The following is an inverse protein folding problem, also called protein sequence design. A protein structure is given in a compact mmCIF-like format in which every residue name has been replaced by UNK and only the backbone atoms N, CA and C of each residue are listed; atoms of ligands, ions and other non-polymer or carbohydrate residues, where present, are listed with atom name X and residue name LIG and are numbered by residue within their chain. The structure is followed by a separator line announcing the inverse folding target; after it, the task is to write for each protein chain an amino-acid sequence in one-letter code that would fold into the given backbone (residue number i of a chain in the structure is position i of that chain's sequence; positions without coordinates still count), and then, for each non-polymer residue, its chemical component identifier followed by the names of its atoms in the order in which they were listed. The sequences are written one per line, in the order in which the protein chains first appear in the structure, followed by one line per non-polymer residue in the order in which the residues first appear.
data_IF_978621355429
#
_entry.id   IF_978621355429
#
_cell.length_a   1.000
_cell.length_b   1.000
_cell.length_c   1.000
_cell.angle_alpha   90.00
_cell.angle_beta   90.00
_cell.angle_gamma   90.00
#
_symmetry.space_group_name_H-M   'P 1'
#
loop_
_entity.id
_entity.type
_entity.pdbx_description
1 polymer ?
#
# COMPACT_ATOMS: atom_id res chain seq x y z
N UNK A 1 3.65 -10.57 -37.90
CA UNK A 1 3.14 -10.53 -36.48
C UNK A 1 4.59 -10.99 -35.26
N UNK A 2 4.40 -10.26 -34.35
CA UNK A 2 5.93 -10.07 -34.08
C UNK A 2 6.98 -11.27 -33.57
N UNK A 3 8.43 -11.51 -33.97
CA UNK A 3 9.13 -12.03 -32.91
C UNK A 3 9.11 -11.92 -31.69
N UNK A 4 8.96 -13.25 -31.27
CA UNK A 4 8.51 -13.27 -29.43
C UNK A 4 9.43 -14.39 -29.18
N UNK A 5 10.20 -14.63 -29.81
CA UNK A 5 11.29 -15.72 -29.47
C UNK A 5 12.44 -14.45 -28.87
N UNK A 6 12.45 -14.58 -26.91
CA UNK A 6 13.23 -14.24 -26.67
C UNK A 6 14.90 -15.18 -25.81
N UNK A 7 15.79 -14.86 -26.11
CA UNK A 7 16.60 -15.22 -25.84
C UNK A 7 16.46 -15.31 -23.63
N UNK A 8 17.14 -16.16 -23.24
CA UNK A 8 16.96 -16.21 -21.26
C UNK A 8 17.27 -14.89 -20.78
N UNK A 9 16.14 -14.47 -20.32
CA UNK A 9 16.53 -12.94 -19.74
C UNK A 9 17.71 -13.57 -18.98
N UNK A 10 18.86 -12.25 -18.84
CA UNK A 10 20.12 -12.44 -18.30
C UNK A 10 19.69 -12.29 -16.82
N UNK A 11 19.92 -13.20 -15.67
CA UNK A 11 19.80 -13.38 -14.74
C UNK A 11 19.57 -11.66 -13.70
N UNK A 12 18.24 -11.84 -13.26
CA UNK A 12 17.82 -10.66 -12.91
C UNK A 12 18.73 -9.92 -11.67
N UNK A 13 19.02 -10.93 -10.83
CA UNK A 13 20.49 -10.63 -9.63
C UNK A 13 21.17 -10.09 -10.11
N UNK A 14 21.86 -10.28 -11.29
CA UNK A 14 23.52 -10.08 -12.02
C UNK A 14 22.96 -8.75 -12.60
N UNK A 15 21.87 -8.56 -13.42
CA UNK A 15 21.64 -7.24 -13.70
C UNK A 15 21.41 -5.94 -12.69
N UNK A 16 20.73 -5.99 -11.57
CA UNK A 16 20.75 -5.21 -10.54
C UNK A 16 21.99 -5.56 -9.81
N UNK A 17 22.84 -6.01 -9.49
CA UNK A 17 24.23 -5.82 -9.00
C UNK A 17 24.88 -5.07 -10.23
N UNK A 18 24.95 -5.32 -11.43
CA UNK A 18 25.71 -4.72 -12.34
C UNK A 18 24.66 -2.79 -12.53
N UNK A 19 24.01 -2.57 -11.94
CA UNK A 19 23.11 -1.16 -12.20
C UNK A 19 23.73 -0.72 -10.69
N UNK A 20 23.71 -1.36 -10.24
CA UNK A 20 24.03 -1.12 -8.61
C UNK A 20 25.59 -0.42 -8.69
N UNK A 21 26.26 -1.23 -9.15
CA UNK A 21 27.53 -1.10 -9.13
C UNK A 21 27.77 0.21 -9.81
N UNK A 22 27.16 0.29 -10.71
CA UNK A 22 27.61 1.42 -11.94
C UNK A 22 27.03 2.55 -11.66
N UNK A 23 25.85 2.65 -10.62
CA UNK A 23 25.15 3.82 -10.18
C UNK A 23 26.07 4.47 -8.81
N UNK A 24 26.66 3.68 -8.34
CA UNK A 24 28.16 3.75 -6.83
C UNK A 24 29.40 4.37 -7.59
N UNK A 25 29.84 3.72 -8.59
CA UNK A 25 30.94 4.07 -9.29
C UNK A 25 31.07 5.24 -10.34
N UNK A 26 29.88 6.21 -10.37
CA UNK A 26 29.04 7.46 -10.58
C UNK A 26 28.91 8.21 -9.77
N UNK A 27 28.70 7.92 -8.51
CA UNK A 27 28.87 8.88 -7.07
C UNK A 27 27.04 9.01 -6.98
N UNK A 28 26.40 8.49 -7.58
CA UNK A 28 24.82 8.86 -7.99
C UNK A 28 24.36 8.40 -7.05
N UNK A 29 24.63 7.11 -6.25
CA UNK A 29 23.66 6.30 -4.62
C UNK A 29 25.11 5.73 -4.45
N UNK A 30 24.69 5.84 -2.74
CA UNK A 30 25.95 5.30 -1.75
C UNK A 30 25.30 4.21 -1.29
N UNK A 31 25.91 2.88 -1.13
CA UNK A 31 25.25 1.50 -0.55
C UNK A 31 24.78 1.54 0.62
N UNK A 32 25.22 2.84 1.62
CA UNK A 32 24.71 2.42 3.48
C UNK A 32 23.34 3.95 3.04
N UNK A 33 22.78 4.37 2.07
CA UNK A 33 21.60 4.64 1.74
C UNK A 33 20.49 3.43 1.19
N UNK A 34 21.22 3.11 0.33
CA UNK A 34 20.62 1.78 -0.03
C UNK A 34 19.83 0.88 0.93
N UNK A 35 20.48 0.87 2.11
CA UNK A 35 21.10 -0.58 3.23
C UNK A 35 20.05 0.41 3.84
N UNK A 36 19.50 1.21 4.48
CA UNK A 36 18.79 2.68 4.73
C UNK A 36 17.83 2.39 4.64
N UNK A 37 17.23 2.58 3.85
CA UNK A 37 15.91 2.28 3.10
C UNK A 37 15.65 0.93 2.62
N UNK A 38 16.24 -0.24 2.78
CA UNK A 38 15.76 -1.72 3.27
C UNK A 38 15.48 -1.61 4.48
N UNK A 39 16.48 -0.91 5.35
CA UNK A 39 16.10 -1.02 6.83
C UNK A 39 14.53 -0.16 7.49
N UNK A 40 14.18 0.67 7.31
CA UNK A 40 13.18 1.52 7.22
C UNK A 40 12.32 1.17 6.67
N UNK A 41 12.04 0.22 5.78
CA UNK A 41 10.50 -0.06 5.29
C UNK A 41 10.82 -1.57 5.65
N UNK A 42 11.69 -2.73 6.26
CA UNK A 42 11.64 -4.11 6.82
C UNK A 42 10.70 -3.59 8.10
N UNK A 43 11.43 -2.53 8.90
CA UNK A 43 11.62 -2.67 10.62
C UNK A 43 11.04 -1.71 11.06
N UNK A 44 11.27 -0.49 10.50
CA UNK A 44 10.70 0.47 11.27
C UNK A 44 8.97 1.31 10.39
N UNK A 45 8.72 0.67 9.50
CA UNK A 45 7.41 1.14 8.62
C UNK A 45 6.45 0.12 8.45
N UNK A 46 5.48 -0.12 9.21
CA UNK A 46 4.39 -1.12 8.55
C UNK A 46 2.91 -1.06 9.29
N UNK A 47 1.69 -1.89 8.81
CA UNK A 47 0.99 -1.78 9.48
C UNK A 47 0.86 -1.44 11.04
N UNK A 48 1.02 -1.74 12.29
CA UNK A 48 1.27 -1.20 13.53
C UNK A 48 0.73 0.28 13.51
N UNK A 49 1.40 1.03 12.39
CA UNK A 49 0.81 2.52 12.57
C UNK A 49 -0.52 2.88 12.32
N UNK A 50 -0.88 2.04 10.69
CA UNK A 50 -2.47 2.02 10.97
C UNK A 50 -3.48 1.57 12.12
N UNK A 51 -2.98 0.49 12.88
CA UNK A 51 -3.48 -0.51 14.08
C UNK A 51 -3.62 1.32 14.98
N UNK A 52 -2.66 1.49 14.98
CA UNK A 52 -2.74 2.24 16.22
C UNK A 52 -3.17 3.69 16.06
N UNK A 53 -3.59 4.17 14.85
CA UNK A 53 -4.75 5.23 14.23
C UNK A 53 -5.97 4.52 14.77
N UNK A 54 -6.40 3.64 14.07
CA UNK A 54 -7.55 2.90 14.29
C UNK A 54 -8.21 2.70 15.70
N UNK A 55 -7.37 2.07 16.69
CA UNK A 55 -7.32 2.04 17.52
C UNK A 55 -8.01 3.29 18.59
N UNK A 56 -7.06 4.66 18.20
CA UNK A 56 -7.51 5.55 18.65
C UNK A 56 -8.74 5.95 18.20
N UNK A 57 -8.88 5.94 17.29
CA UNK A 57 -10.04 6.13 16.21
C UNK A 57 -11.37 5.60 16.57
N UNK A 58 -11.45 4.43 17.59
CA UNK A 58 -12.56 3.92 18.57
C UNK A 58 -12.78 3.98 19.94
N UNK A 59 -11.86 4.76 20.66
CA UNK A 59 -11.98 5.44 21.92
C UNK A 59 -11.86 6.43 22.10
N UNK A 60 -11.26 7.11 20.89
CA UNK A 60 -11.35 8.77 21.03
C UNK A 60 -12.44 9.23 19.56
N UNK A 61 -13.61 9.43 20.32
CA UNK A 61 -14.77 9.96 19.09
C UNK A 61 -14.20 11.87 18.31
N UNK A 62 -13.31 12.18 19.34
CA UNK A 62 -12.94 13.52 18.95
C UNK A 62 -11.61 13.48 17.99
N UNK A 63 -10.80 12.70 18.09
CA UNK A 63 -9.98 12.29 17.31
C UNK A 63 -10.57 11.68 16.34
N UNK A 64 -11.25 11.00 16.00
CA UNK A 64 -12.48 10.23 15.45
C UNK A 64 -12.62 11.07 14.09
N UNK A 65 -13.45 12.71 14.30
CA UNK A 65 -13.79 13.45 13.84
C UNK A 65 -12.55 14.09 13.20
N UNK A 66 -12.14 14.49 13.93
CA UNK A 66 -10.59 14.82 13.16
C UNK A 66 -9.93 14.15 11.82
N UNK A 67 -9.69 12.71 12.46
CA UNK A 67 -9.12 11.79 11.41
C UNK A 67 -10.05 11.69 10.07
N UNK A 68 -11.22 12.03 10.05
CA UNK A 68 -12.40 11.75 8.69
C UNK A 68 -12.48 13.09 8.42
N UNK A 69 -12.38 13.92 8.89
CA UNK A 69 -12.20 15.66 8.11
C UNK A 69 -10.83 15.83 7.62
N UNK A 70 -9.20 15.33 8.37
CA UNK A 70 -8.38 15.79 7.75
C UNK A 70 -7.60 14.43 7.86
N UNK A 71 -7.19 13.72 7.78
CA UNK A 71 -6.25 12.37 8.02
C UNK A 71 -4.78 13.05 8.01
N UNK A 72 -4.61 13.48 7.18
CA UNK A 72 -2.85 13.90 6.74
C UNK A 72 -2.25 14.13 8.02
N UNK A 73 -3.06 15.24 9.03
CA UNK A 73 -3.25 16.02 9.70
C UNK A 73 -3.17 15.30 11.31
N UNK A 74 -4.43 14.08 11.25
CA UNK A 74 -4.72 13.53 12.35
C UNK A 74 -3.25 12.47 12.48
N UNK A 75 -2.65 12.07 11.64
CA UNK A 75 -1.75 11.22 11.12
C UNK A 75 -0.48 11.76 11.71
N UNK A 76 -0.27 13.44 12.12
CA UNK A 76 0.87 13.66 12.54
C UNK A 76 1.15 14.06 13.83
N UNK A 77 -0.70 13.56 14.36
CA UNK A 77 -0.74 13.91 16.01
C UNK A 77 -0.19 12.45 16.71
N UNK A 78 -0.04 11.74 15.82
CA UNK A 78 0.73 10.61 16.21
C UNK A 78 2.10 10.33 16.18
N UNK A 79 2.60 10.99 15.43
CA UNK A 79 4.02 10.81 14.73
C UNK A 79 3.93 10.29 13.27
N UNK A 80 3.25 10.38 12.23
CA UNK A 80 3.55 9.07 11.35
C UNK A 80 3.00 10.25 10.20
N UNK A 81 3.95 9.98 9.19
CA UNK A 81 4.23 11.05 8.39
C UNK A 81 5.44 10.59 7.22
N UNK A 82 5.25 11.14 6.44
CA UNK A 82 6.60 10.93 5.14
C UNK A 82 5.80 10.51 3.92
N UNK A 83 6.42 9.65 2.83
CA UNK A 83 6.23 9.69 1.63
C UNK A 83 4.93 8.88 1.34
N UNK A 84 3.77 9.06 0.37
CA UNK A 84 2.59 8.54 0.25
C UNK A 84 2.16 8.78 1.27
N UNK A 85 1.80 9.54 2.27
CA UNK A 85 0.54 10.08 2.89
C UNK A 85 0.45 11.37 3.38
N UNK A 86 1.34 12.63 1.85
CA UNK A 86 0.86 14.00 1.92
C UNK A 86 -0.26 13.97 1.64
N UNK A 87 -1.61 13.35 1.05
CA UNK A 87 -2.72 13.88 0.91
C UNK A 87 -3.35 12.16 1.16
N UNK A 88 -3.99 12.55 2.46
CA UNK A 88 -4.50 11.02 3.16
C UNK A 88 -5.79 11.17 3.14
N UNK A 89 -6.82 10.34 2.73
CA UNK A 89 -8.38 9.91 2.73
C UNK A 89 -8.77 9.01 3.86
N UNK A 90 -9.13 9.43 4.82
CA UNK A 90 -9.84 7.15 5.64
C UNK A 90 -11.25 7.31 5.36
N UNK A 91 -11.52 6.53 5.27
CA UNK A 91 -13.12 5.84 4.47
C UNK A 91 -13.61 4.92 5.50
N UNK A 92 -14.46 5.28 6.15
CA UNK A 92 -15.15 4.68 7.64
C UNK A 92 -16.29 3.65 6.86
N UNK A 93 -16.03 2.18 7.42
CA UNK A 93 -16.55 1.27 7.40
C UNK A 93 -17.99 1.45 8.12
N UNK A 94 -19.10 0.96 7.78
CA UNK A 94 -20.65 1.18 8.01
C UNK A 94 -21.47 0.06 8.28
N UNK A 95 -22.22 -0.28 8.73
CA UNK A 95 -22.65 -1.26 9.22
C UNK A 95 -23.66 -1.44 7.56
N UNK A 96 -23.66 -0.45 6.97
CA UNK A 96 -24.40 -0.21 5.29
C UNK A 96 -23.33 -0.49 4.31
N UNK A 97 -21.94 -0.05 4.61
CA UNK A 97 -21.17 0.06 3.57
C UNK A 97 -19.80 -0.66 4.13
N UNK A 98 -18.77 -1.21 3.00
CA UNK A 98 -17.60 -1.35 3.33
C UNK A 98 -16.68 -0.75 2.30
N UNK A 99 -15.61 -0.42 2.58
CA UNK A 99 -14.85 0.19 1.29
C UNK A 99 -13.48 -1.09 1.30
N UNK A 100 -13.20 -0.63 0.26
CA UNK A 100 -12.59 -1.54 -0.39
C UNK A 100 -11.45 -0.84 -0.95
N UNK A 101 -10.04 -0.86 -0.82
CA UNK A 101 -8.51 0.36 -1.93
C UNK A 101 -7.99 -0.69 -2.97
N UNK A 102 -7.84 -0.35 -4.11
CA UNK A 102 -7.14 -0.81 -5.10
C UNK A 102 -6.44 0.14 -5.60
N UNK A 103 -5.15 -0.19 -6.64
CA UNK A 103 -4.91 0.67 -7.76
C UNK A 103 -4.90 -0.30 -8.77
N UNK A 104 -5.52 0.19 -9.35
CA UNK A 104 -5.69 -0.67 -11.25
C UNK A 104 -4.32 -0.52 -12.00
N UNK A 105 -3.77 0.76 -11.72
CA UNK A 105 -2.90 1.32 -12.79
C UNK A 105 -1.52 0.56 -12.85
N UNK A 106 -1.27 0.07 -10.83
CA UNK A 106 -0.12 -0.31 -10.61
C UNK A 106 0.18 -1.14 -9.57
N UNK A 107 0.56 0.38 -7.77
CA UNK A 107 0.75 -0.61 -6.80
C UNK A 107 0.14 0.14 -5.93
N UNK A 108 -0.42 1.68 -6.07
CA UNK A 108 -0.13 3.10 -4.90
C UNK A 108 -0.86 2.60 -3.60
N UNK A 109 0.09 2.67 -2.49
CA UNK A 109 -0.36 2.19 -1.29
C UNK A 109 0.48 3.41 -0.58
N UNK A 110 -0.77 3.26 0.75
CA UNK A 110 -0.09 4.80 2.09
C UNK A 110 0.83 3.42 2.92
N UNK A 111 2.16 3.68 2.32
CA UNK A 111 3.31 3.42 3.14
C UNK A 111 3.66 3.89 4.56
N UNK A 112 3.61 5.06 4.60
CA UNK A 112 3.79 5.17 6.39
C UNK A 112 2.54 4.78 7.28
N UNK A 113 1.97 4.55 7.29
CA UNK A 113 0.50 4.12 7.49
C UNK A 113 0.65 2.62 7.97
N UNK A 114 0.84 1.84 6.30
CA UNK A 114 0.77 0.58 6.48
C UNK A 114 1.72 -0.59 5.67
N UNK A 115 3.11 0.27 5.46
CA UNK A 115 4.20 -0.52 5.10
C UNK A 115 3.95 -0.69 3.53
N UNK A 116 5.13 -1.16 2.69
CA UNK A 116 4.87 -1.79 1.46
C UNK A 116 3.76 -2.91 1.02
N UNK A 117 3.12 -2.16 0.43
CA UNK A 117 2.09 -3.60 -0.17
C UNK A 117 2.01 -4.73 -0.26
N UNK A 118 1.12 -5.56 -0.05
CA UNK A 118 1.63 -7.10 -0.54
C UNK A 118 1.81 -7.68 -1.44
N UNK A 119 2.40 -8.96 -1.28
CA UNK A 119 2.17 -9.48 -3.33
C UNK A 119 0.77 -9.22 -4.34
N UNK A 120 -0.17 -9.83 -3.78
CA UNK A 120 -1.15 -10.06 -3.99
C UNK A 120 -1.69 -8.47 -4.56
N UNK A 121 -1.89 -6.91 -3.66
CA UNK A 121 -2.20 -5.61 -4.11
C UNK A 121 -1.63 -5.66 -5.45
N UNK A 122 -0.31 -5.92 -5.88
CA UNK A 122 0.49 -5.48 -7.14
C UNK A 122 0.09 -6.24 -7.64
N UNK A 123 -1.02 -7.69 -8.04
CA UNK A 123 -1.02 -8.51 -8.85
C UNK A 123 -2.20 -8.17 -9.86
N UNK A 124 -1.96 -8.17 -11.17
CA UNK A 124 -2.89 -8.21 -12.57
C UNK A 124 -4.84 -8.53 -11.52
N UNK A 125 -4.41 -9.78 -11.03
CA UNK A 125 -6.39 -10.98 -10.53
C UNK A 125 -6.52 -9.64 -9.42
N UNK A 126 -5.73 -9.60 -8.31
CA UNK A 126 -6.66 -8.71 -7.89
C UNK A 126 -6.69 -6.67 -7.79
N UNK A 127 -6.14 -6.09 -8.90
CA UNK A 127 -6.03 -5.13 -9.95
C UNK A 127 -7.36 -4.93 -10.80
N UNK A 128 -7.58 -5.74 -11.52
CA UNK A 128 -8.22 -6.09 -12.44
C UNK A 128 -9.71 -6.57 -12.37
N UNK A 129 -10.01 -7.34 -11.04
CA UNK A 129 -11.39 -7.74 -10.46
C UNK A 129 -11.82 -6.75 -9.47
N UNK A 130 -11.25 -6.72 -8.35
CA UNK A 130 -11.89 -5.83 -7.49
C UNK A 130 -13.04 -4.93 -7.70
N UNK A 131 -12.26 -4.24 -8.93
CA UNK A 131 -13.73 -2.86 -9.71
C UNK A 131 -14.39 -3.14 -10.28
N UNK A 132 -14.34 -4.61 -10.39
CA UNK A 132 -15.28 -5.30 -11.45
C UNK A 132 -16.31 -6.48 -10.53
N UNK A 133 -15.87 -7.35 -9.92
CA UNK A 133 -16.62 -8.25 -9.17
C UNK A 133 -16.11 -8.27 -7.44
N UNK A 134 -16.19 -6.94 -6.78
CA UNK A 134 -15.52 -7.08 -5.83
C UNK A 134 -15.92 -8.22 -4.57
N UNK A 135 -17.13 -8.37 -4.56
CA UNK A 135 -17.83 -9.19 -3.47
C UNK A 135 -17.46 -10.63 -4.05
N UNK A 136 -16.86 -10.89 -4.91
CA UNK A 136 -16.42 -12.58 -5.35
C UNK A 136 -14.62 -12.22 -4.88
N UNK A 137 -14.32 -11.32 -4.86
CA UNK A 137 -12.95 -11.20 -4.10
C UNK A 137 -12.42 -11.15 -3.41
N UNK A 138 -13.44 -10.15 -2.41
CA UNK A 138 -13.46 -10.69 -1.06
C UNK A 138 -13.99 -12.00 -0.28
N UNK A 139 -14.40 -12.35 -0.76
CA UNK A 139 -15.30 -14.15 -0.55
C UNK A 139 -13.92 -14.79 -0.33
N UNK A 140 -12.98 -14.85 -2.08
CA UNK A 140 -12.03 -15.70 -2.02
C UNK A 140 -10.69 -15.64 -0.71
N UNK A 141 -10.92 -13.80 -0.27
CA UNK A 141 -10.50 -13.49 0.83
C UNK A 141 -10.81 -14.02 2.23
N UNK A 142 -12.14 -14.62 2.01
CA UNK A 142 -12.90 -15.48 3.33
C UNK A 142 -13.71 -14.06 3.51
N UNK A 143 -14.05 -13.02 2.83
CA UNK A 143 -14.75 -12.13 3.81
C UNK A 143 -16.45 -12.35 2.45
N UNK A 144 -17.37 -12.41 3.26
CA UNK A 144 -18.64 -12.73 2.83
C UNK A 144 -19.43 -11.56 3.30
N UNK A 145 -19.80 -10.51 2.50
CA UNK A 145 -20.49 -9.70 2.81
C UNK A 145 -22.25 -9.87 2.97
N UNK A 146 -22.90 -9.60 3.36
CA UNK A 146 -24.36 -9.67 3.62
C UNK A 146 -24.70 -8.66 2.06
N UNK A 147 -25.78 -9.32 1.56
CA UNK A 147 -26.41 -8.83 -0.19
C UNK A 147 -26.79 -6.98 0.03
N UNK A 148 -26.88 -6.49 1.31
CA UNK A 148 -27.42 -5.31 1.90
C UNK A 148 -26.29 -4.33 1.94
N UNK A 149 -25.40 -4.66 2.64
CA UNK A 149 -24.25 -4.31 2.51
C UNK A 149 -23.62 -3.24 1.17
N UNK A 150 -23.57 -2.18 1.28
CA UNK A 150 -22.61 -1.71 0.14
C UNK A 150 -21.48 -1.75 -0.18
N UNK A 151 -20.49 -2.36 -1.24
CA UNK A 151 -19.16 -2.28 -1.34
C UNK A 151 -18.80 -1.02 -2.33
N UNK A 152 -17.81 0.31 -1.87
CA UNK A 152 -17.18 0.59 -2.31
C UNK A 152 -15.93 0.82 -2.56
N UNK A 153 -15.39 0.93 -4.13
CA UNK A 153 -14.09 0.73 -4.20
C UNK A 153 -13.25 1.56 -4.66
N UNK A 154 -12.32 2.01 -4.10
CA UNK A 154 -11.63 3.10 -4.06
C UNK A 154 -10.73 3.12 -4.91
#
# INVERSE_FOLDING_TARGET
MSDHEHDEPADLALRVEALESLLVERGWIDRETVDRIIHHYETEVGPLNGARIVARAWIDPAFKRRLLANATAAFAELGVGGPGVEHMVVVENTPEQHNVVVCTLCSCYPWAVLGLPPGWYKSPEYRSRVVREPRKVLSEMELDLPAGVRVRVW
#
